data_IF_385671998992
#
_entry.id   IF_385671998992
#
_cell.length_a   1.000
_cell.length_b   1.000
_cell.length_c   1.000
_cell.angle_alpha   90.00
_cell.angle_beta   90.00
_cell.angle_gamma   90.00
#
_symmetry.space_group_name_H-M   'P 1'
#
loop_
_entity.id
_entity.type
_entity.pdbx_description
1 polymer ?
#
# COMPACT_ATOMS: atom_id res chain seq x y z
N UNK A 1 9.54 -11.62 -10.96
CA UNK A 1 8.25 -12.66 -11.41
C UNK A 1 7.60 -12.12 -12.74
N UNK A 2 7.62 -11.21 -13.44
CA UNK A 2 7.11 -10.96 -14.64
C UNK A 2 5.68 -11.08 -14.47
N UNK A 3 4.71 -10.52 -13.44
CA UNK A 3 3.45 -10.02 -13.02
C UNK A 3 3.06 -8.73 -12.56
N UNK A 4 3.91 -7.82 -12.79
CA UNK A 4 3.86 -5.96 -12.69
C UNK A 4 2.26 -5.37 -13.63
N UNK A 5 1.96 -6.08 -14.44
CA UNK A 5 0.59 -5.55 -15.26
C UNK A 5 -0.30 -6.08 -14.21
N UNK A 6 -0.49 -7.37 -13.79
CA UNK A 6 -1.69 -8.15 -12.67
C UNK A 6 -1.29 -7.52 -10.96
N UNK A 7 -0.42 -6.74 -11.32
CA UNK A 7 -0.57 -5.79 -9.46
C UNK A 7 -0.91 -4.24 -9.45
N UNK A 8 -2.37 -4.17 -9.39
CA UNK A 8 -3.74 -3.13 -9.87
C UNK A 8 -3.48 -2.55 -9.21
N UNK A 9 -3.19 -2.94 -7.58
CA UNK A 9 -3.62 -1.34 -6.67
C UNK A 9 -2.52 -0.98 -5.68
N UNK A 10 -2.61 -0.28 -4.97
CA UNK A 10 -1.55 0.20 -4.23
C UNK A 10 -1.18 -1.51 -3.20
N UNK A 11 0.22 -1.13 -2.41
CA UNK A 11 0.81 -2.03 -1.73
C UNK A 11 0.44 -2.20 -0.46
N UNK A 12 -0.10 -1.06 -0.04
CA UNK A 12 -1.39 -1.14 1.38
C UNK A 12 -1.62 0.49 1.71
N UNK A 13 -1.52 0.93 3.10
CA UNK A 13 -2.62 2.01 3.53
C UNK A 13 -2.25 2.14 4.98
N UNK A 14 -2.29 3.46 5.26
CA UNK A 14 -2.64 3.46 6.76
C UNK A 14 -3.97 2.98 7.72
N UNK A 15 -4.10 2.80 8.80
CA UNK A 15 -4.99 2.52 9.62
C UNK A 15 -4.96 3.02 10.97
N UNK A 16 -5.99 3.35 11.34
CA UNK A 16 -6.35 3.60 12.87
C UNK A 16 -7.51 4.17 13.07
N UNK A 17 -8.28 5.62 13.07
CA UNK A 17 -9.98 6.13 13.39
C UNK A 17 -10.20 5.39 12.34
N UNK A 18 -9.76 5.91 10.64
CA UNK A 18 -10.44 4.99 9.32
C UNK A 18 -9.92 4.17 8.99
N UNK A 19 -10.28 2.91 8.68
CA UNK A 19 -10.07 1.80 7.90
C UNK A 19 -8.71 2.25 6.73
N UNK A 20 -8.97 3.41 5.94
CA UNK A 20 -7.64 3.59 5.10
C UNK A 20 -7.45 5.40 5.41
N UNK A 21 -6.11 5.28 5.48
CA UNK A 21 -6.01 6.38 6.20
C UNK A 21 -4.55 6.70 5.61
N UNK A 22 -4.24 8.03 5.85
CA UNK A 22 -1.94 8.05 5.57
C UNK A 22 -1.76 7.11 6.39
N UNK A 23 -0.30 6.57 5.88
CA UNK A 23 0.55 7.19 4.93
C UNK A 23 -0.36 5.60 3.70
N UNK A 24 -0.45 6.23 2.72
CA UNK A 24 -0.75 4.82 1.37
C UNK A 24 0.91 4.79 1.17
N UNK A 25 1.39 3.34 1.16
CA UNK A 25 2.31 2.61 0.40
C UNK A 25 1.78 2.28 -1.07
N UNK A 26 1.87 3.88 -1.55
CA UNK A 26 1.96 3.39 -3.45
C UNK A 26 2.65 4.11 -4.35
N UNK A 27 3.25 3.83 -5.30
CA UNK A 27 3.83 4.52 -6.25
C UNK A 27 3.87 6.24 -6.56
N UNK A 28 4.79 6.53 -5.99
CA UNK A 28 4.86 8.50 -5.57
C UNK A 28 4.69 8.64 -4.54
N UNK A 29 4.84 7.87 -3.63
CA UNK A 29 4.33 8.76 -2.68
C UNK A 29 6.06 8.71 -1.83
N UNK A 30 6.35 10.35 -1.59
CA UNK A 30 7.61 10.66 -1.59
C UNK A 30 7.71 10.54 0.23
N UNK A 31 6.39 10.60 1.02
CA UNK A 31 6.56 10.70 2.57
C UNK A 31 7.25 9.24 3.54
N UNK A 32 8.55 10.19 4.10
CA UNK A 32 8.96 9.45 5.34
C UNK A 32 8.19 8.39 5.80
N UNK A 33 8.63 7.40 6.04
CA UNK A 33 7.93 6.54 7.17
C UNK A 33 8.38 6.58 8.50
N UNK A 34 7.41 6.85 9.80
CA UNK A 34 8.29 7.49 10.80
C UNK A 34 7.55 6.51 12.10
N UNK A 35 8.43 6.27 12.81
CA UNK A 35 8.09 5.32 14.14
C UNK A 35 6.70 5.80 14.83
N UNK A 36 5.78 5.09 15.28
CA UNK A 36 4.52 5.10 15.41
C UNK A 36 3.15 5.66 14.01
N UNK A 37 3.65 5.21 12.74
CA UNK A 37 2.77 5.12 11.62
C UNK A 37 2.23 3.36 11.91
N UNK A 38 0.86 3.13 11.75
CA UNK A 38 0.55 2.04 11.28
C UNK A 38 0.03 1.61 9.89
N UNK A 39 0.42 0.59 9.27
CA UNK A 39 -0.07 0.46 7.75
C UNK A 39 -0.20 -1.05 7.65
N UNK A 40 -0.86 -1.80 6.25
CA UNK A 40 -1.06 -2.62 5.80
C UNK A 40 0.38 -2.63 4.91
N UNK A 41 0.99 -4.12 4.25
CA UNK A 41 1.18 -4.80 3.44
C UNK A 41 0.73 -5.99 2.95
N UNK A 42 -0.14 -5.58 1.61
CA UNK A 42 -0.70 -6.21 1.27
C UNK A 42 -0.70 -6.45 -0.27
N UNK A 43 -0.10 -6.70 -0.95
CA UNK A 43 0.19 -6.68 -2.36
C UNK A 43 -0.52 -8.10 -3.28
N UNK A 44 -1.00 -7.92 -4.57
CA UNK A 44 -2.03 -8.87 -4.97
C UNK A 44 -1.58 -8.85 -6.24
N UNK A 45 -1.66 -10.06 -6.83
CA UNK A 45 -1.58 -10.50 -8.46
C UNK A 45 -2.86 -10.92 -9.01
N UNK A 46 -3.53 -10.24 -9.44
CA UNK A 46 -4.70 -10.60 -10.21
C UNK A 46 -4.49 -11.64 -11.53
N UNK A 47 -5.43 -12.64 -11.08
CA UNK A 47 -5.63 -13.42 -12.58
C UNK A 47 -7.06 -13.45 -13.24
N UNK A 48 -7.66 -13.49 -14.54
CA UNK A 48 -8.62 -14.01 -14.55
C UNK A 48 -8.95 -15.94 -14.13
#
# INVERSE_FOLDING_TARGET
AGFGERFIHRTGHGIGLEEHEDPYIVDGNETPLEPGMAFSIEPGIYTA
#
